data_IF_733670734047
#
_entry.id   IF_733670734047
#
_cell.length_a   1.000
_cell.length_b   1.000
_cell.length_c   1.000
_cell.angle_alpha   90.00
_cell.angle_beta   90.00
_cell.angle_gamma   90.00
#
_symmetry.space_group_name_H-M   'P 1'
#
loop_
_entity.id
_entity.type
_entity.pdbx_description
1 polymer ?
#
# COMPACT_ATOMS: atom_id res chain seq x y z
N UNK A 1 29.00 23.38 -73.05
CA UNK A 1 28.08 24.94 -72.33
C UNK A 1 26.98 24.33 -71.65
N UNK A 2 26.79 23.71 -70.61
CA UNK A 2 25.55 23.34 -69.58
C UNK A 2 25.37 23.65 -68.38
N UNK A 3 24.43 24.76 -68.28
CA UNK A 3 24.09 25.09 -66.97
C UNK A 3 23.41 24.34 -66.80
N UNK A 4 23.54 23.83 -65.16
CA UNK A 4 22.66 23.69 -64.07
C UNK A 4 22.43 24.46 -62.96
N UNK A 5 21.41 24.99 -62.61
CA UNK A 5 20.91 26.06 -61.21
C UNK A 5 21.35 25.10 -60.02
N UNK A 6 21.35 25.19 -58.69
CA UNK A 6 21.86 24.82 -57.74
C UNK A 6 20.49 24.14 -56.70
N UNK A 7 20.85 23.06 -56.42
CA UNK A 7 19.34 22.57 -55.14
C UNK A 7 19.57 23.04 -54.20
N UNK A 8 18.48 23.52 -53.96
CA UNK A 8 18.20 23.96 -52.63
C UNK A 8 18.91 23.15 -51.03
N UNK A 9 19.64 23.76 -50.27
CA UNK A 9 19.73 23.15 -48.71
C UNK A 9 18.95 23.65 -47.72
N UNK A 10 17.96 22.90 -47.56
CA UNK A 10 16.99 23.30 -46.40
C UNK A 10 17.57 22.51 -45.25
N UNK A 11 18.51 23.41 -44.68
CA UNK A 11 18.91 22.82 -43.00
C UNK A 11 18.24 23.59 -42.09
N UNK A 12 17.87 22.59 -41.10
CA UNK A 12 17.45 22.39 -39.92
C UNK A 12 18.09 21.63 -39.05
N UNK A 13 18.98 22.34 -38.35
CA UNK A 13 20.11 21.85 -37.52
C UNK A 13 19.28 22.52 -36.10
N UNK A 14 18.47 21.52 -35.21
CA UNK A 14 17.79 21.92 -34.25
C UNK A 14 18.32 20.40 -33.37
N UNK A 15 18.86 21.14 -32.42
CA UNK A 15 19.55 20.02 -30.83
C UNK A 15 17.84 19.45 -30.42
N UNK A 16 17.49 18.69 -30.58
CA UNK A 16 16.10 18.36 -30.08
C UNK A 16 16.60 18.11 -28.54
N UNK A 17 16.15 18.94 -27.78
CA UNK A 17 16.08 18.97 -26.41
C UNK A 17 15.05 17.88 -25.85
N UNK A 18 15.63 16.80 -25.91
CA UNK A 18 14.80 15.98 -25.45
C UNK A 18 14.37 16.15 -23.69
N UNK A 19 13.10 16.94 -23.44
CA UNK A 19 12.51 17.20 -22.14
C UNK A 19 12.20 15.85 -21.74
N UNK A 20 13.02 15.34 -20.50
CA UNK A 20 12.82 14.72 -19.81
C UNK A 20 11.73 14.79 -19.55
N UNK A 21 10.49 13.98 -20.09
CA UNK A 21 8.86 14.00 -18.92
C UNK A 21 9.39 13.26 -17.69
N UNK A 22 10.02 13.74 -16.85
CA UNK A 22 9.93 13.07 -15.46
C UNK A 22 8.08 12.98 -15.17
N UNK A 23 7.44 12.36 -15.73
CA UNK A 23 6.21 11.55 -15.01
C UNK A 23 6.73 11.18 -13.28
N UNK A 24 6.67 12.43 -12.63
CA UNK A 24 6.79 12.55 -11.24
C UNK A 24 5.97 11.24 -10.71
N UNK A 25 6.19 9.85 -10.71
CA UNK A 25 5.77 8.60 -10.07
C UNK A 25 5.39 8.62 -8.48
N UNK A 26 4.38 8.62 -8.37
CA UNK A 26 3.45 8.40 -6.78
C UNK A 26 4.72 8.17 -6.03
N UNK A 27 5.82 8.54 -4.96
CA UNK A 27 6.50 8.06 -4.14
C UNK A 27 5.73 8.05 -2.61
N UNK A 28 5.78 7.05 -2.15
CA UNK A 28 5.61 6.85 -0.41
C UNK A 28 6.58 7.54 0.02
N UNK A 29 5.92 8.44 1.16
CA UNK A 29 6.70 8.95 2.08
C UNK A 29 7.48 8.09 2.75
N UNK A 30 8.70 8.58 3.22
CA UNK A 30 9.87 7.76 3.84
C UNK A 30 9.68 7.05 5.23
N UNK A 31 8.75 7.19 5.73
CA UNK A 31 8.18 6.25 7.02
C UNK A 31 7.59 5.17 6.36
N UNK A 32 6.19 5.47 5.48
CA UNK A 32 5.61 4.66 4.42
C UNK A 32 6.30 3.29 3.76
N UNK A 33 7.07 3.91 3.44
CA UNK A 33 8.04 3.23 2.86
C UNK A 33 8.90 2.64 2.96
N UNK A 34 9.69 2.97 4.49
CA UNK A 34 10.40 1.94 5.63
C UNK A 34 9.82 0.65 6.23
N UNK A 35 8.48 1.22 6.32
CA UNK A 35 7.32 0.07 7.23
C UNK A 35 6.90 -1.04 6.10
N UNK A 36 6.36 -0.32 4.79
CA UNK A 36 6.28 -1.51 3.99
C UNK A 36 7.45 -1.78 3.21
N UNK A 37 8.73 -1.82 3.02
CA UNK A 37 10.02 -2.09 2.57
C UNK A 37 10.34 -3.43 3.50
N UNK A 38 10.07 -3.07 5.08
CA UNK A 38 10.64 -3.94 6.39
C UNK A 38 9.19 -5.23 5.93
N UNK A 39 8.18 -4.92 5.24
CA UNK A 39 7.00 -6.45 5.57
C UNK A 39 7.52 -6.84 4.39
N UNK A 40 8.02 -6.18 3.16
CA UNK A 40 8.30 -7.06 1.70
C UNK A 40 9.53 -7.37 1.73
N UNK A 41 10.80 -7.44 2.47
CA UNK A 41 12.11 -7.44 2.36
C UNK A 41 11.57 -8.91 3.28
N UNK A 42 10.96 -8.93 4.42
CA UNK A 42 10.84 -10.25 5.22
C UNK A 42 10.27 -11.10 4.32
N UNK A 43 9.22 -11.15 3.67
CA UNK A 43 8.17 -11.57 3.01
C UNK A 43 8.67 -12.48 2.04
N UNK A 44 9.37 -11.63 1.03
CA UNK A 44 10.37 -11.75 -0.32
C UNK A 44 11.14 -13.24 0.18
N UNK A 45 11.84 -12.90 1.66
CA UNK A 45 12.78 -14.35 2.01
C UNK A 45 11.91 -15.07 2.83
N UNK A 46 10.97 -14.98 3.40
CA UNK A 46 10.12 -15.75 4.54
C UNK A 46 9.21 -15.84 4.36
N UNK A 47 8.32 -16.21 2.80
CA UNK A 47 6.95 -16.00 2.55
C UNK A 47 6.08 -17.10 3.52
N UNK A 48 4.67 -16.70 3.94
CA UNK A 48 3.49 -17.78 3.95
C UNK A 48 3.71 -18.81 3.19
N UNK A 49 3.51 -20.49 3.13
CA UNK A 49 3.37 -21.37 2.22
C UNK A 49 2.26 -22.09 2.55
N UNK A 50 1.53 -21.71 1.70
CA UNK A 50 0.14 -22.63 0.84
C UNK A 50 0.27 -23.85 1.34
N UNK A 51 -1.08 -24.83 1.51
CA UNK A 51 -1.45 -25.83 1.48
C UNK A 51 -0.76 -26.78 0.45
N UNK A 52 -0.90 -26.07 -1.00
CA UNK A 52 -0.26 -26.62 -1.95
C UNK A 52 1.19 -26.19 -2.01
N UNK A 53 1.91 -25.73 -1.09
CA UNK A 53 3.65 -25.23 -1.26
C UNK A 53 3.90 -24.22 -1.86
N UNK A 54 2.91 -23.44 -2.48
CA UNK A 54 2.72 -22.17 -3.21
C UNK A 54 3.07 -20.99 -2.06
N UNK A 55 4.37 -20.12 -1.97
CA UNK A 55 4.86 -18.74 -1.40
C UNK A 55 3.06 -17.78 -1.27
N UNK A 56 2.98 -17.48 -0.78
CA UNK A 56 2.09 -16.78 -0.01
C UNK A 56 2.75 -14.89 0.71
N UNK A 57 3.61 -14.71 -0.84
CA UNK A 57 4.42 -13.14 0.30
C UNK A 57 3.57 -12.26 0.31
N UNK A 58 2.00 -11.80 -0.12
CA UNK A 58 1.20 -10.83 0.17
C UNK A 58 0.20 -11.57 1.31
N UNK A 59 -0.10 -12.48 1.42
CA UNK A 59 -0.58 -12.95 2.48
C UNK A 59 0.02 -12.98 4.12
N UNK A 60 1.76 -12.43 3.83
CA UNK A 60 2.27 -12.46 4.67
C UNK A 60 2.65 -11.09 4.98
N UNK A 61 2.72 -10.54 3.86
CA UNK A 61 2.84 -8.75 4.39
C UNK A 61 1.34 -8.41 5.05
N UNK A 62 0.40 -8.90 4.52
CA UNK A 62 -0.64 -8.73 5.79
C UNK A 62 -1.12 -9.14 6.89
N UNK A 63 -0.52 -10.24 6.82
CA UNK A 63 -0.44 -10.60 8.85
C UNK A 63 0.84 -9.62 9.15
N UNK A 64 1.61 -9.51 8.63
CA UNK A 64 2.76 -8.25 9.33
C UNK A 64 2.16 -6.93 9.67
N UNK A 65 1.66 -6.68 8.88
CA UNK A 65 1.01 -5.18 8.64
C UNK A 65 -0.53 -4.76 10.01
N UNK A 66 -0.86 -6.26 9.77
CA UNK A 66 -2.27 -6.48 11.18
C UNK A 66 -1.49 -6.95 12.47
N UNK A 67 -0.39 -7.41 12.52
CA UNK A 67 0.66 -7.86 13.74
C UNK A 67 0.87 -6.13 14.30
N UNK A 68 1.29 -5.33 13.26
CA UNK A 68 1.64 -4.23 13.67
C UNK A 68 0.76 -3.03 14.19
N UNK A 69 -0.80 -3.67 13.27
CA UNK A 69 -1.79 -2.60 14.47
C UNK A 69 -2.37 -2.54 15.32
N UNK A 70 -2.04 -4.07 15.75
CA UNK A 70 -2.47 -4.88 17.14
C UNK A 70 -1.75 -3.94 18.13
N UNK A 71 -0.19 -4.26 18.06
CA UNK A 71 0.48 -3.06 18.76
C UNK A 71 0.19 -1.89 18.89
N UNK A 72 -0.08 -1.10 17.18
CA UNK A 72 -0.61 0.34 17.62
C UNK A 72 -2.19 0.35 18.99
N UNK A 73 -2.91 -0.51 18.39
CA UNK A 73 -4.26 -0.41 19.24
C UNK A 73 -3.51 0.08 20.71
N UNK A 74 -2.58 -0.57 21.30
CA UNK A 74 -2.34 -0.81 22.23
C UNK A 74 -1.71 0.68 23.09
N UNK A 75 -1.40 1.30 22.19
CA UNK A 75 -0.45 2.70 22.48
C UNK A 75 -1.26 4.04 21.98
N UNK A 76 -1.33 3.53 20.96
CA UNK A 76 -1.94 4.90 19.81
C UNK A 76 -3.12 4.94 19.29
N UNK A 77 -3.62 3.96 19.75
CA UNK A 77 -5.10 3.82 18.54
C UNK A 77 -4.68 2.58 17.37
N UNK A 78 -5.11 3.03 15.92
CA UNK A 78 -5.09 2.30 14.71
C UNK A 78 -3.78 2.61 14.23
N UNK A 79 -3.02 1.75 13.50
CA UNK A 79 -1.93 2.03 12.56
C UNK A 79 -2.82 2.73 11.09
N UNK A 80 -2.29 3.41 10.63
CA UNK A 80 -2.37 3.78 9.49
C UNK A 80 -2.78 2.92 8.14
N UNK A 81 -1.55 1.81 8.35
CA UNK A 81 -1.43 0.78 7.18
C UNK A 81 -2.48 -0.43 7.32
N UNK A 82 -3.64 0.02 6.48
CA UNK A 82 -4.52 -0.98 6.29
C UNK A 82 -4.48 -1.88 5.07
N UNK A 83 -4.42 -3.41 5.21
CA UNK A 83 -4.04 -4.80 4.83
C UNK A 83 -5.19 -5.15 4.28
N UNK A 84 -5.52 -5.09 2.51
CA UNK A 84 -6.54 -6.10 2.43
C UNK A 84 -7.92 -5.68 2.57
N UNK A 85 -8.02 -3.85 2.47
CA UNK A 85 -9.66 -3.30 2.64
C UNK A 85 -10.26 -3.58 1.01
N UNK A 86 -10.97 -4.25 1.11
CA UNK A 86 -12.41 -4.23 0.04
C UNK A 86 -12.87 -3.62 -0.28
N UNK A 87 -13.21 -2.71 -1.76
CA UNK A 87 -14.01 -1.95 -1.76
C UNK A 87 -14.98 -2.53 -2.63
N UNK A 88 -16.31 -2.18 -2.67
CA UNK A 88 -17.55 -2.14 -3.62
C UNK A 88 -17.42 -1.02 -4.60
N UNK A 89 -16.69 -1.73 -6.38
CA UNK A 89 -16.69 -0.51 -7.25
C UNK A 89 -17.99 -0.24 -7.80
N UNK A 90 -19.35 -0.40 -7.51
CA UNK A 90 -20.39 -0.01 -7.51
C UNK A 90 -20.95 1.27 -6.87
N UNK A 91 -19.96 1.58 -5.93
CA UNK A 91 -20.32 2.66 -5.93
C UNK A 91 -19.37 3.97 -6.60
N UNK A 92 -20.40 4.89 -6.35
CA UNK A 92 -19.69 5.98 -6.71
C UNK A 92 -19.41 7.55 -5.93
N UNK A 93 -18.37 7.33 -4.94
CA UNK A 93 -16.80 6.85 -4.94
C UNK A 93 -17.31 5.70 -4.17
N UNK A 94 -16.48 4.53 -4.95
CA UNK A 94 -16.05 2.79 -4.45
C UNK A 94 -16.17 2.92 -2.83
N UNK A 95 -16.72 2.47 -2.35
CA UNK A 95 -16.87 2.31 -0.61
C UNK A 95 -16.47 0.75 -0.03
N UNK A 96 -15.68 0.89 1.02
CA UNK A 96 -14.75 0.33 1.44
C UNK A 96 -15.93 -0.68 2.50
N UNK A 97 -15.50 -1.91 2.20
CA UNK A 97 -16.23 -2.95 2.84
C UNK A 97 -15.30 -3.27 4.31
N UNK A 98 -15.92 -2.95 5.25
CA UNK A 98 -15.32 -2.89 6.75
C UNK A 98 -15.66 -3.75 7.49
N UNK A 99 -14.95 -4.61 8.66
CA UNK A 99 -15.49 -5.31 9.42
C UNK A 99 -16.35 -4.15 10.59
N UNK A 100 -17.41 -4.70 10.91
CA UNK A 100 -18.17 -4.24 12.00
C UNK A 100 -17.94 -3.74 12.95
N UNK A 101 -16.90 -4.16 14.35
CA UNK A 101 -16.65 -4.34 15.24
C UNK A 101 -15.32 -2.97 15.14
N UNK A 102 -14.84 -3.15 14.50
CA UNK A 102 -13.32 -2.51 13.97
C UNK A 102 -14.07 -0.84 13.25
N UNK A 103 -14.76 -0.77 11.87
CA UNK A 103 -15.22 -0.02 11.01
C UNK A 103 -14.00 0.69 10.69
N UNK A 104 -12.56 0.18 10.38
CA UNK A 104 -11.89 0.72 9.60
C UNK A 104 -10.86 -0.47 9.73
N UNK A 105 -11.27 -1.98 10.13
CA UNK A 105 -10.46 -3.24 9.55
C UNK A 105 -10.94 -3.75 8.58
N UNK A 106 -10.54 -4.80 7.69
CA UNK A 106 -10.87 -4.89 6.44
C UNK A 106 -12.33 -6.24 7.34
N UNK A 107 -13.46 -6.61 6.34
CA UNK A 107 -14.03 -8.05 6.70
C UNK A 107 -13.36 -9.02 6.29
N UNK A 108 -13.42 -9.68 7.45
CA UNK A 108 -12.37 -11.17 7.29
C UNK A 108 -13.38 -11.74 6.22
N UNK A 109 -14.22 -11.93 5.47
CA UNK A 109 -15.07 -12.78 4.64
C UNK A 109 -15.53 -12.39 3.49
N UNK A 110 -15.49 -11.90 2.51
CA UNK A 110 -15.72 -11.00 1.47
C UNK A 110 -17.59 -12.46 0.81
N UNK A 111 -17.10 -13.38 0.65
CA UNK A 111 -18.04 -14.32 0.27
C UNK A 111 -19.27 -14.19 1.25
N UNK A 112 -19.13 -14.51 2.39
CA UNK A 112 -20.34 -14.49 3.71
C UNK A 112 -20.58 -12.64 3.32
N UNK A 113 -20.18 -11.47 2.99
CA UNK A 113 -20.40 -10.48 3.16
C UNK A 113 -21.22 -10.26 2.19
N UNK A 114 -21.09 -10.89 0.54
CA UNK A 114 -21.80 -11.21 -0.86
C UNK A 114 -22.83 -11.15 -0.35
N UNK A 115 -22.78 -12.56 0.27
CA UNK A 115 -24.39 -13.51 0.38
C UNK A 115 -25.31 -13.01 0.98
N UNK A 116 -24.68 -11.94 1.89
CA UNK A 116 -25.45 -11.67 2.64
C UNK A 116 -26.10 -10.20 3.08
N UNK A 117 -25.16 -8.87 2.63
CA UNK A 117 -25.85 -7.96 1.89
C UNK A 117 -25.77 -7.26 1.02
N UNK A 118 -25.47 -8.00 -0.22
CA UNK A 118 -24.93 -7.53 -1.36
C UNK A 118 -26.68 -7.14 -2.21
N UNK A 119 -27.10 -8.00 -2.28
CA UNK A 119 -29.30 -7.92 -2.29
C UNK A 119 -29.79 -7.28 -1.90
N UNK A 120 -29.18 -6.54 -0.69
CA UNK A 120 -30.06 -6.16 0.42
C UNK A 120 -30.12 -4.33 -0.09
N UNK A 121 -29.04 -4.31 -1.20
CA UNK A 121 -29.42 -2.71 -1.71
C UNK A 121 -30.11 -2.93 -2.86
N UNK A 122 -30.69 -1.94 -3.18
CA UNK A 122 -31.85 -2.33 -4.41
C UNK A 122 -30.83 -1.31 -5.83
N UNK A 123 -29.83 -0.53 -5.45
CA UNK A 123 -29.16 0.06 -6.23
C UNK A 123 -27.74 -0.74 -6.84
N UNK A 124 -27.53 -1.96 -6.16
CA UNK A 124 -26.53 -2.83 -6.73
C UNK A 124 -26.99 -4.02 -8.26
N UNK A 125 -26.41 -3.80 -9.03
CA UNK A 125 -26.75 -4.77 -10.00
C UNK A 125 -26.23 -6.31 -9.37
N UNK A 126 -26.77 -7.56 -10.33
CA UNK A 126 -26.95 -8.79 -9.76
C UNK A 126 -25.52 -8.79 -9.66
N UNK A 127 -24.49 -9.68 -8.71
CA UNK A 127 -23.25 -9.75 -8.43
C UNK A 127 -22.91 -10.47 -9.16
N UNK A 128 -21.34 -10.37 -9.78
CA UNK A 128 -20.79 -11.10 -11.03
C UNK A 128 -19.31 -11.37 -10.57
N UNK A 129 -19.12 -12.16 -10.27
CA UNK A 129 -17.58 -12.74 -9.80
C UNK A 129 -16.78 -12.80 -10.71
N UNK A 130 -15.76 -11.77 -10.58
CA UNK A 130 -14.40 -11.74 -11.62
C UNK A 130 -14.84 -10.77 -12.26
N UNK A 131 -15.61 -10.26 -12.33
CA UNK A 131 -15.87 -8.60 -12.90
C UNK A 131 -15.69 -7.34 -12.17
N UNK A 132 -14.60 -7.24 -11.70
CA UNK A 132 -14.38 -5.94 -10.92
C UNK A 132 -15.41 -5.46 -10.07
N UNK A 133 -16.45 -6.07 -9.72
CA UNK A 133 -17.52 -5.34 -9.03
C UNK A 133 -16.90 -5.21 -7.28
N UNK A 134 -16.09 -6.03 -6.92
CA UNK A 134 -14.92 -6.09 -5.77
C UNK A 134 -13.64 -6.24 -6.15
N UNK A 135 -13.05 -4.74 -5.67
CA UNK A 135 -11.34 -4.87 -5.58
C UNK A 135 -11.03 -4.61 -4.29
N UNK A 136 -9.42 -5.03 -4.15
CA UNK A 136 -8.72 -5.22 -2.90
C UNK A 136 -7.15 -4.79 -2.95
N UNK A 137 -7.25 -3.87 -2.68
CA UNK A 137 -5.46 -3.23 -2.75
C UNK A 137 -5.20 -4.15 -1.36
N UNK A 138 -3.51 -4.45 -1.53
CA UNK A 138 -3.10 -4.80 -1.05
C UNK A 138 -2.78 -4.23 0.89
N UNK A 139 -2.45 -2.58 0.38
CA UNK A 139 -2.50 -1.60 1.65
C UNK A 139 -3.38 -0.33 1.22
N UNK A 140 -3.89 -0.12 2.13
CA UNK A 140 -4.68 1.34 2.25
C UNK A 140 -3.97 2.31 2.94
N UNK A 141 -3.13 3.41 2.72
CA UNK A 141 -2.76 4.23 3.73
C UNK A 141 -3.80 5.34 4.24
N UNK A 142 -3.79 5.73 5.54
CA UNK A 142 -4.87 6.46 5.53
C UNK A 142 -4.23 7.87 6.40
N UNK A 143 -4.89 9.00 6.27
CA UNK A 143 -4.48 9.95 6.71
C UNK A 143 -4.69 10.08 8.49
N UNK A 144 -6.18 9.53 8.64
CA UNK A 144 -6.33 9.78 9.89
C UNK A 144 -6.82 8.44 10.16
N UNK A 145 -5.75 7.16 10.93
CA UNK A 145 -6.24 5.55 11.27
C UNK A 145 -7.30 5.80 12.06
N UNK A 146 -8.18 6.47 12.77
CA UNK A 146 -9.43 6.15 13.04
C UNK A 146 -10.63 6.55 12.39
N UNK A 147 -10.04 7.48 11.28
CA UNK A 147 -11.36 7.40 10.28
C UNK A 147 -11.98 6.38 9.05
N UNK A 148 -12.86 5.81 8.20
CA UNK A 148 -12.49 5.11 7.38
C UNK A 148 -11.87 5.51 6.44
N UNK A 149 -11.25 3.95 5.10
CA UNK A 149 -10.93 4.45 4.11
C UNK A 149 -11.80 4.78 2.91
N UNK A 150 -12.08 6.29 3.37
CA UNK A 150 -12.89 6.76 2.20
C UNK A 150 -11.87 7.41 1.39
N UNK A 151 -12.36 7.88 0.02
CA UNK A 151 -11.34 9.29 -0.67
C UNK A 151 -10.78 10.00 0.19
N UNK A 152 -11.71 10.72 1.03
CA UNK A 152 -10.83 12.04 1.28
C UNK A 152 -10.27 11.58 2.27
N UNK A 153 -9.89 10.48 3.04
CA UNK A 153 -9.02 9.92 4.04
C UNK A 153 -8.10 9.07 3.46
N UNK A 154 -8.09 8.53 2.53
CA UNK A 154 -7.19 7.77 1.33
C UNK A 154 -5.59 8.95 1.61
N UNK A 155 -4.39 8.30 2.15
CA UNK A 155 -3.25 9.16 1.84
C UNK A 155 -2.92 8.56 0.74
N UNK A 156 -2.67 7.33 0.39
CA UNK A 156 -2.46 6.56 -0.74
C UNK A 156 -2.74 5.17 -0.49
N UNK A 157 -3.15 4.03 -1.93
CA UNK A 157 -3.26 3.07 -2.11
C UNK A 157 -1.89 2.34 -2.69
N UNK A 158 -1.72 0.67 -2.36
CA UNK A 158 -0.32 0.52 -2.59
C UNK A 158 -0.85 -1.14 -3.05
N UNK A 159 -0.34 -1.18 -3.78
CA UNK A 159 -0.20 -2.56 -4.76
C UNK A 159 1.11 -2.81 -4.67
N UNK A 160 1.58 -4.11 -3.85
CA UNK A 160 2.54 -4.74 -4.08
C UNK A 160 2.81 -6.01 -4.89
N UNK A 161 4.38 -5.86 -5.94
CA UNK A 161 3.96 -7.06 -6.74
C UNK A 161 5.88 -7.88 -6.47
N UNK A 162 5.72 -9.20 -6.30
CA UNK A 162 6.60 -10.06 -6.10
C UNK A 162 6.72 -10.80 -7.62
N UNK A 163 8.22 -11.02 -8.10
CA UNK A 163 8.92 -11.83 -9.08
C UNK A 163 7.94 -13.20 -8.63
N UNK A 164 7.28 -13.51 -9.71
CA UNK A 164 7.03 -13.04 -11.10
C UNK A 164 5.87 -11.99 -11.91
N UNK A 165 5.08 -11.87 -10.90
CA UNK A 165 4.09 -11.02 -10.72
C UNK A 165 3.87 -9.84 -11.63
N UNK A 166 3.64 -8.88 -12.15
CA UNK A 166 3.88 -7.56 -12.85
C UNK A 166 2.44 -6.69 -12.29
N UNK A 167 2.45 -5.45 -12.39
CA UNK A 167 1.28 -5.20 -12.33
C UNK A 167 0.34 -4.86 -13.31
N UNK A 168 -1.22 -5.09 -13.32
CA UNK A 168 -2.27 -4.69 -14.57
C UNK A 168 -2.57 -3.48 -14.90
N UNK A 169 -2.74 -3.06 -15.66
CA UNK A 169 -3.59 -1.44 -15.93
C UNK A 169 -4.51 -1.31 -15.43
N UNK A 170 -5.56 -2.29 -15.67
CA UNK A 170 -7.18 -2.54 -14.85
C UNK A 170 -7.17 -2.44 -13.72
N UNK A 171 -6.17 -3.27 -12.87
CA UNK A 171 -6.20 -3.00 -11.92
C UNK A 171 -5.72 -1.96 -10.54
N UNK A 172 -4.62 -1.36 -11.35
CA UNK A 172 -4.36 0.50 -10.89
C UNK A 172 -4.88 1.38 -11.43
N UNK A 173 -6.05 1.29 -12.75
CA UNK A 173 -7.00 2.27 -12.88
C UNK A 173 -8.23 2.29 -11.71
N UNK A 174 -8.61 0.81 -11.42
CA UNK A 174 -9.39 0.67 -10.16
C UNK A 174 -9.09 1.26 -9.00
N UNK A 175 -7.61 0.61 -8.87
CA UNK A 175 -7.28 1.81 -7.25
C UNK A 175 -7.11 3.41 -7.20
N UNK A 176 -7.18 4.04 -8.54
CA UNK A 176 -7.29 5.00 -8.89
C UNK A 176 -8.59 5.73 -8.52
N UNK A 177 -9.66 4.62 -8.84
CA UNK A 177 -10.84 5.24 -8.76
C UNK A 177 -11.40 4.83 -6.96
N UNK A 178 -10.53 4.13 -6.70
CA UNK A 178 -10.87 3.85 -4.34
C UNK A 178 -10.10 5.19 -4.24
N UNK A 179 -8.84 5.10 -4.53
CA UNK A 179 -8.16 6.15 -4.40
C UNK A 179 -8.72 7.75 -4.20
N UNK A 180 -9.51 8.13 -5.38
CA UNK A 180 -10.01 9.48 -6.04
C UNK A 180 -8.80 10.60 -6.73
N UNK A 181 -7.72 9.56 -7.03
CA UNK A 181 -6.20 10.52 -7.77
C UNK A 181 -5.69 9.34 -8.36
N UNK A 182 -5.26 9.26 -9.35
CA UNK A 182 -3.87 8.12 -9.90
C UNK A 182 -2.55 8.30 -9.27
N UNK A 183 -2.33 9.52 -8.76
CA UNK A 183 -1.43 10.19 -8.12
C UNK A 183 -1.20 10.12 -6.63
N UNK A 184 -2.22 8.85 -6.56
CA UNK A 184 -2.25 8.31 -4.75
C UNK A 184 -2.25 6.86 -4.91
N UNK A 185 -1.82 6.05 -6.19
CA UNK A 185 -1.53 4.91 -6.41
C UNK A 185 -0.36 4.46 -6.81
N UNK A 186 0.50 3.49 -5.85
CA UNK A 186 1.98 3.49 -5.59
C UNK A 186 1.94 2.20 -5.93
N UNK A 187 3.26 1.12 -6.89
CA UNK A 187 3.35 0.28 -7.29
C UNK A 187 4.72 -0.05 -6.29
N UNK A 188 4.44 -0.87 -5.67
CA UNK A 188 5.92 -1.74 -4.30
C UNK A 188 6.62 -2.53 -4.68
N UNK A 189 7.40 -3.09 -4.69
CA UNK A 189 8.65 -4.18 -5.26
C UNK A 189 9.89 -4.96 -4.28
N UNK A 190 10.18 -5.69 -3.96
CA UNK A 190 11.25 -5.96 -3.45
C UNK A 190 12.42 -5.17 -3.85
N UNK A 191 12.74 -5.02 -5.14
CA UNK A 191 13.89 -3.87 -5.71
C UNK A 191 13.72 -2.56 -5.71
N UNK A 192 12.48 -2.22 -5.07
CA UNK A 192 12.15 -0.60 -4.88
C UNK A 192 12.44 -0.67 -3.29
N UNK A 193 13.41 -1.39 -2.61
CA UNK A 193 13.10 -1.96 -1.32
C UNK A 193 15.10 -2.31 -0.52
N UNK A 194 15.63 -3.07 -1.68
CA UNK A 194 16.99 -2.92 -1.80
C UNK A 194 16.66 -4.15 -1.24
N UNK A 195 15.76 -5.42 -1.13
CA UNK A 195 15.92 -6.62 -0.14
C UNK A 195 16.86 -7.27 0.07
N UNK A 196 17.59 -7.64 -1.19
CA UNK A 196 18.77 -8.16 -1.85
C UNK A 196 20.30 -7.50 -0.76
N UNK A 197 20.49 -6.16 -0.36
CA UNK A 197 21.72 -5.63 0.20
C UNK A 197 21.71 -6.92 1.64
N UNK A 198 22.97 -7.53 2.19
CA UNK A 198 23.11 -7.96 3.34
C UNK A 198 22.99 -7.14 3.95
N UNK A 199 23.26 -6.00 4.42
CA UNK A 199 23.58 -4.79 5.50
C UNK A 199 22.07 -3.82 5.29
N UNK A 200 21.02 -4.22 6.17
CA UNK A 200 20.65 -2.77 6.32
C UNK A 200 20.55 -2.96 7.71
N UNK A 201 21.87 -2.18 7.82
CA UNK A 201 22.18 -2.00 9.34
C UNK A 201 20.67 -0.75 9.83
N UNK A 202 19.95 -1.06 10.34
CA UNK A 202 18.94 -0.59 11.07
C UNK A 202 19.58 0.19 12.33
N UNK A 203 20.24 1.40 11.70
CA UNK A 203 20.96 2.27 12.62
C UNK A 203 19.52 3.38 12.23
N UNK A 204 18.32 3.62 12.15
CA UNK A 204 17.84 4.47 11.97
C UNK A 204 17.38 5.57 13.69
N UNK A 205 18.24 6.72 13.82
CA UNK A 205 18.40 7.41 14.87
C UNK A 205 16.84 7.11 15.59
N UNK A 206 16.28 7.00 16.87
CA UNK A 206 15.26 7.00 17.32
C UNK A 206 14.51 8.19 17.56
N UNK A 207 15.32 9.40 17.50
CA UNK A 207 15.15 10.57 18.08
C UNK A 207 15.09 11.24 16.07
N UNK A 208 14.88 10.58 14.87
CA UNK A 208 13.96 11.31 14.27
C UNK A 208 13.08 11.11 13.67
N UNK A 209 12.55 9.73 14.49
CA UNK A 209 11.01 9.43 14.67
C UNK A 209 10.20 10.00 16.11
N UNK A 210 9.71 11.28 15.69
CA UNK A 210 9.28 11.06 16.73
C UNK A 210 7.85 10.96 17.56
N UNK A 211 7.70 9.33 17.77
CA UNK A 211 6.69 8.80 18.23
C UNK A 211 7.26 8.64 19.33
N UNK A 212 6.21 7.80 19.92
CA UNK A 212 6.24 7.26 21.71
C UNK A 212 7.51 5.97 21.37
N UNK A 213 8.50 5.71 22.26
CA UNK A 213 9.19 5.03 22.81
C UNK A 213 8.78 3.41 22.25
N UNK A 214 7.58 3.49 22.55
CA UNK A 214 7.15 2.36 22.28
C UNK A 214 6.68 2.08 20.57
N UNK A 215 6.30 2.69 19.85
CA UNK A 215 5.95 2.61 18.33
C UNK A 215 7.45 2.44 17.80
N UNK A 216 8.02 3.29 18.61
CA UNK A 216 10.02 3.02 17.74
C UNK A 216 10.33 1.82 17.91
N UNK A 217 9.90 1.20 19.11
CA UNK A 217 10.06 -0.30 19.63
C UNK A 217 9.65 -1.63 18.53
N UNK A 218 8.28 -0.90 18.33
CA UNK A 218 7.14 -1.95 17.43
C UNK A 218 7.85 -1.62 15.74
N UNK A 219 8.49 -0.36 15.69
CA UNK A 219 9.15 -0.30 13.86
C UNK A 219 10.12 -0.62 14.16
N UNK A 220 10.94 -0.74 15.14
CA UNK A 220 12.36 -1.65 14.96
C UNK A 220 12.38 -2.94 15.23
N UNK A 221 11.15 -3.39 15.81
CA UNK A 221 11.20 -4.99 15.68
C UNK A 221 10.55 -5.76 13.76
N UNK A 222 9.70 -4.74 13.77
CA UNK A 222 9.45 -5.11 12.08
C UNK A 222 10.45 -4.86 11.49
N UNK A 223 11.72 -3.75 11.80
CA UNK A 223 12.62 -3.40 10.86
C UNK A 223 13.84 -4.38 11.31
N UNK A 224 13.79 -4.90 12.03
CA UNK A 224 14.60 -6.16 12.43
C UNK A 224 14.38 -7.53 12.21
N UNK A 225 13.18 -7.47 11.28
CA UNK A 225 12.62 -8.73 10.59
C UNK A 225 12.08 -9.51 11.86
N UNK A 226 11.79 -8.92 12.85
CA UNK A 226 11.45 -9.76 14.22
C UNK A 226 12.43 -10.64 14.90
N UNK A 227 13.25 -9.97 14.61
CA UNK A 227 14.89 -10.43 15.30
C UNK A 227 14.95 -9.78 16.14
N UNK A 228 14.52 -10.36 17.68
CA UNK A 228 14.43 -9.22 18.57
C UNK A 228 13.24 -9.75 19.48
N UNK A 229 13.29 -9.45 21.10
CA UNK A 229 12.17 -9.48 21.89
C UNK A 229 11.23 -8.64 21.85
N UNK A 230 10.10 -9.57 21.64
CA UNK A 230 8.73 -8.30 21.34
C UNK A 230 8.85 -7.16 22.20
N UNK A 231 8.40 -6.29 21.60
CA UNK A 231 8.23 -5.06 22.24
C UNK A 231 7.36 -5.59 23.57
N UNK A 232 8.04 -5.43 24.73
CA UNK A 232 6.97 -5.58 26.12
C UNK A 232 6.70 -3.99 26.49
N UNK A 233 5.55 -3.91 26.43
CA UNK A 233 4.43 -2.47 25.85
C UNK A 233 4.22 -2.12 27.10
N UNK A 234 4.23 -1.37 28.35
CA UNK A 234 3.84 -0.96 29.17
C UNK A 234 2.28 0.21 28.82
N UNK A 235 1.76 0.41 29.21
CA UNK A 235 0.38 1.35 28.36
C UNK A 235 0.80 2.68 29.53
N UNK A 236 0.57 3.68 28.16
CA UNK A 236 1.27 4.97 28.79
C UNK A 236 0.32 5.37 30.06
N UNK A 237 0.93 5.73 30.88
CA UNK A 237 0.06 6.68 32.13
C UNK A 237 -0.44 7.78 31.60
N UNK A 238 -1.67 7.96 32.21
CA UNK A 238 -2.82 9.36 31.32
C UNK A 238 -1.68 10.35 31.56
N UNK A 239 -1.77 11.49 30.93
CA UNK A 239 -1.01 12.61 31.10
C UNK A 239 -2.21 13.48 32.04
N UNK A 240 -1.51 13.99 33.27
CA UNK A 240 -2.69 14.65 33.47
C UNK A 240 -2.68 15.91 32.82
N UNK A 241 -4.01 15.94 33.08
CA UNK A 241 -4.94 17.56 32.62
C UNK A 241 -4.84 18.37 33.67
N UNK A 242 -3.95 19.44 33.50
CA UNK A 242 -3.59 20.30 34.19
C UNK A 242 -4.50 21.62 33.98
#
# INVERSE_FOLDING_TARGET
>A
MTGQSPLSTGGTSGKGRTTDVGLNQPQLDPLDKKVLCSAICYCESTPNIGKDGQELKQSCVAQRLTELDKVYMEFQGRSPWKPEISYDMTKAPPSPILDSESKSGAHGWIPGWIKKYWDTDPEHPPFKAGKGMIRRPDVVILIDPKKPPTQDNIKQVVEMKFPPDTPRTEQLNDYAKIAGDENKVVTLRPPDCDCGQEKQDSKVPVEELGMATTIVTAILWLLSRGKGPRPILTPARPVPVY
#
